data_IF_503217064112
#
_entry.id   IF_503217064112
#
_cell.length_a   1.000
_cell.length_b   1.000
_cell.length_c   1.000
_cell.angle_alpha   90.00
_cell.angle_beta   90.00
_cell.angle_gamma   90.00
#
_symmetry.space_group_name_H-M   'P 1'
#
loop_
_entity.id
_entity.type
_entity.pdbx_description
1 polymer ?
#
# COMPACT_ATOMS: atom_id res chain seq x y z
N UNK A 1 -28.69 0.52 65.71
CA UNK A 1 -29.16 0.33 67.69
C UNK A 1 -27.46 0.55 67.66
N UNK A 2 -27.71 1.80 68.83
CA UNK A 2 -26.06 2.53 69.37
C UNK A 2 -26.07 4.06 68.62
N UNK A 3 -26.79 4.75 68.81
CA UNK A 3 -26.37 5.79 70.01
C UNK A 3 -25.10 6.65 69.56
N UNK A 4 -24.93 7.44 69.08
CA UNK A 4 -25.59 9.29 69.71
C UNK A 4 -24.54 9.69 70.58
N UNK A 5 -23.23 9.08 70.55
CA UNK A 5 -22.41 10.56 71.48
C UNK A 5 -22.25 11.44 70.83
N UNK A 6 -22.87 12.94 70.64
CA UNK A 6 -22.42 13.67 70.02
C UNK A 6 -22.34 14.65 71.33
N UNK A 7 -21.17 14.56 72.12
CA UNK A 7 -20.64 15.36 73.35
C UNK A 7 -21.44 17.08 72.33
N UNK A 8 -22.13 17.24 73.75
CA UNK A 8 -22.91 18.46 73.56
C UNK A 8 -21.62 19.34 74.78
N UNK A 9 -21.03 19.95 74.27
CA UNK A 9 -20.17 20.93 74.45
C UNK A 9 -20.59 22.09 75.19
N UNK A 10 -20.69 21.90 76.50
CA UNK A 10 -21.06 23.04 77.50
C UNK A 10 -21.22 24.11 76.44
N UNK A 11 -22.87 25.02 76.64
CA UNK A 11 -23.58 26.10 75.96
C UNK A 11 -22.99 27.20 76.94
N UNK A 12 -21.95 27.01 77.52
CA UNK A 12 -21.52 28.24 78.98
C UNK A 12 -20.20 28.85 79.07
N UNK A 13 -19.31 28.44 78.09
CA UNK A 13 -18.35 28.59 77.92
C UNK A 13 -17.42 30.02 76.79
N UNK A 14 -18.51 30.26 75.64
CA UNK A 14 -17.92 31.30 74.88
C UNK A 14 -18.27 32.90 76.16
N UNK A 15 -17.46 33.62 76.16
CA UNK A 15 -17.07 34.74 77.10
C UNK A 15 -18.34 36.11 75.91
N UNK A 16 -18.98 36.87 76.48
CA UNK A 16 -19.81 38.01 75.51
C UNK A 16 -18.14 38.37 74.46
N UNK A 17 -18.67 38.26 72.91
CA UNK A 17 -17.70 38.71 72.35
C UNK A 17 -18.51 40.25 72.31
N UNK A 18 -17.26 41.72 72.39
CA UNK A 18 -17.47 42.53 72.18
C UNK A 18 -17.96 42.37 70.39
N UNK A 19 -19.12 43.45 69.87
CA UNK A 19 -19.58 43.38 68.77
C UNK A 19 -18.13 44.14 67.87
N UNK A 20 -17.21 44.78 68.26
CA UNK A 20 -16.16 45.48 67.34
C UNK A 20 -15.01 44.12 66.94
N UNK A 21 -15.29 43.19 67.58
CA UNK A 21 -14.35 41.77 67.53
C UNK A 21 -14.80 40.56 66.30
N UNK A 22 -16.22 40.95 66.14
CA UNK A 22 -16.81 39.84 65.71
C UNK A 22 -16.97 39.72 64.03
N UNK A 23 -16.08 40.88 63.44
CA UNK A 23 -15.83 41.14 61.95
C UNK A 23 -14.61 40.18 61.41
N UNK A 24 -13.80 40.27 62.51
CA UNK A 24 -12.24 39.80 62.77
C UNK A 24 -12.45 38.05 62.22
N UNK A 25 -13.31 37.85 63.76
CA UNK A 25 -13.22 36.39 64.04
C UNK A 25 -13.97 35.61 62.72
N UNK A 26 -15.11 36.57 61.94
CA UNK A 26 -16.17 35.77 61.03
C UNK A 26 -14.95 35.83 60.25
N UNK A 27 -14.12 36.80 59.65
CA UNK A 27 -13.16 36.80 58.79
C UNK A 27 -12.05 35.94 58.76
N UNK A 28 -11.79 35.41 60.09
CA UNK A 28 -10.71 34.38 60.44
C UNK A 28 -11.39 32.84 59.79
N UNK A 29 -12.71 32.78 60.49
CA UNK A 29 -13.24 31.71 60.36
C UNK A 29 -13.98 30.88 59.32
N UNK A 30 -14.37 31.84 58.18
CA UNK A 30 -15.05 31.86 57.19
C UNK A 30 -13.82 32.33 55.96
N UNK A 31 -14.01 32.22 54.51
CA UNK A 31 -13.49 32.10 53.43
C UNK A 31 -13.71 33.55 52.97
N UNK A 32 -14.91 33.49 53.05
CA UNK A 32 -15.64 34.64 53.03
C UNK A 32 -16.97 35.05 53.01
N UNK A 33 -17.22 35.99 54.34
CA UNK A 33 -18.98 36.12 54.88
C UNK A 33 -19.36 37.37 54.36
N UNK A 34 -21.04 36.93 54.06
CA UNK A 34 -21.33 37.69 53.12
C UNK A 34 -22.81 38.32 54.21
N UNK A 35 -23.20 39.66 54.47
CA UNK A 35 -24.42 39.83 55.10
C UNK A 35 -25.33 40.50 54.16
N UNK A 36 -26.55 39.00 54.23
CA UNK A 36 -27.48 40.16 52.70
C UNK A 36 -28.74 40.30 53.65
N UNK A 37 -29.55 41.40 53.06
CA UNK A 37 -30.91 41.87 53.15
C UNK A 37 -31.70 40.74 53.26
N UNK A 38 -33.36 40.25 53.38
CA UNK A 38 -34.59 39.52 53.53
C UNK A 38 -34.92 39.09 51.53
N UNK A 39 -34.70 40.68 51.30
CA UNK A 39 -34.58 41.11 49.33
C UNK A 39 -33.52 40.56 48.48
N UNK A 40 -32.51 40.18 49.43
CA UNK A 40 -31.25 39.32 48.93
C UNK A 40 -29.80 40.43 48.38
N UNK A 41 -29.94 41.65 49.02
CA UNK A 41 -29.16 42.90 48.80
C UNK A 41 -27.78 42.37 49.78
N UNK A 42 -26.64 42.85 49.04
CA UNK A 42 -25.28 42.31 49.88
C UNK A 42 -25.59 43.60 50.68
N UNK A 43 -25.28 44.36 52.21
CA UNK A 43 -24.90 44.91 53.12
C UNK A 43 -23.45 44.98 53.27
N UNK A 44 -22.47 43.46 53.57
CA UNK A 44 -21.13 43.50 54.07
C UNK A 44 -20.72 42.65 53.38
N UNK A 45 -19.05 42.45 53.24
CA UNK A 45 -18.42 41.22 52.30
C UNK A 45 -17.10 41.75 53.18
N UNK A 46 -16.78 40.30 53.86
CA UNK A 46 -15.77 40.02 54.50
C UNK A 46 -14.94 38.55 54.19
N UNK A 47 -14.09 38.97 53.20
CA UNK A 47 -13.01 37.78 52.55
C UNK A 47 -11.79 37.52 53.56
N UNK A 48 -10.96 36.33 53.78
CA UNK A 48 -10.01 36.12 54.61
C UNK A 48 -9.33 36.64 53.38
N UNK A 49 -8.69 37.46 54.25
CA UNK A 49 -6.80 37.92 53.41
C UNK A 49 -6.20 36.50 53.02
N UNK A 50 -5.81 35.79 54.25
CA UNK A 50 -4.99 34.63 53.84
C UNK A 50 -5.26 33.51 53.10
N UNK A 51 -6.46 33.51 52.09
CA UNK A 51 -6.98 32.64 51.32
C UNK A 51 -7.13 33.36 49.72
N UNK A 52 -6.40 34.61 49.76
CA UNK A 52 -5.89 35.13 48.51
C UNK A 52 -6.41 34.50 47.23
N UNK A 53 -7.67 34.66 46.96
CA UNK A 53 -7.56 34.21 45.74
C UNK A 53 -9.24 35.19 44.80
N UNK A 54 -10.27 36.15 45.54
CA UNK A 54 -10.93 36.70 45.65
C UNK A 54 -11.33 37.68 44.91
N UNK A 55 -10.04 38.23 44.79
CA UNK A 55 -9.70 39.95 44.31
C UNK A 55 -10.32 40.85 45.44
N UNK A 56 -10.79 42.15 44.70
CA UNK A 56 -11.42 42.91 45.66
C UNK A 56 -12.66 42.83 45.02
N UNK A 57 -13.91 42.52 46.42
CA UNK A 57 -15.08 42.64 46.37
C UNK A 57 -16.09 43.38 46.82
N UNK A 58 -15.43 44.60 47.03
CA UNK A 58 -16.42 45.71 47.38
C UNK A 58 -17.23 45.76 46.74
N UNK A 59 -17.06 45.64 44.84
CA UNK A 59 -18.45 46.60 44.06
C UNK A 59 -19.94 45.60 44.25
N UNK A 60 -19.38 44.51 45.72
CA UNK A 60 -20.96 43.77 45.40
C UNK A 60 -22.03 44.51 46.81
N UNK A 61 -20.77 45.01 47.61
CA UNK A 61 -21.96 46.54 48.33
C UNK A 61 -22.95 46.53 47.84
N UNK A 62 -24.48 47.03 48.20
CA UNK A 62 -25.71 47.27 48.36
C UNK A 62 -26.13 46.81 46.98
N UNK A 63 -25.06 45.90 46.32
CA UNK A 63 -25.81 45.31 45.48
C UNK A 63 -26.69 44.02 45.14
N UNK A 64 -27.45 43.45 44.37
CA UNK A 64 -27.78 42.07 44.50
C UNK A 64 -27.26 41.17 44.27
N UNK A 65 -27.07 39.91 45.37
CA UNK A 65 -25.75 39.11 45.67
C UNK A 65 -26.21 38.00 44.13
N UNK A 66 -27.67 38.22 43.43
CA UNK A 66 -27.84 36.98 42.48
C UNK A 66 -27.17 37.43 40.72
N UNK A 67 -26.91 38.76 41.14
CA UNK A 67 -25.89 39.47 39.68
C UNK A 67 -24.73 38.66 40.03
N UNK A 68 -23.92 38.43 41.41
CA UNK A 68 -22.89 37.49 41.30
C UNK A 68 -22.61 36.37 41.17
N UNK A 69 -23.76 35.72 41.55
CA UNK A 69 -23.98 34.23 40.87
C UNK A 69 -23.98 33.77 39.60
N UNK A 70 -23.69 32.46 39.34
CA UNK A 70 -24.44 31.82 38.01
C UNK A 70 -26.07 31.46 38.25
N UNK A 71 -26.38 31.14 36.77
CA UNK A 71 -27.68 31.68 36.53
C UNK A 71 -28.69 29.92 37.31
N UNK A 72 -27.33 29.19 37.27
CA UNK A 72 -28.21 27.95 38.33
C UNK A 72 -28.30 28.03 39.42
N UNK A 73 -27.61 29.03 40.30
CA UNK A 73 -27.57 29.07 41.77
C UNK A 73 -28.63 30.76 41.65
N UNK A 74 -29.24 31.30 41.01
CA UNK A 74 -29.93 31.99 41.14
C UNK A 74 -31.25 31.68 41.98
N UNK A 75 -31.83 30.36 41.29
CA UNK A 75 -33.00 29.80 41.63
C UNK A 75 -32.44 29.38 42.96
N UNK A 76 -31.23 28.71 43.46
CA UNK A 76 -30.97 28.29 44.54
C UNK A 76 -31.20 29.10 45.79
N UNK A 77 -30.58 30.61 45.31
CA UNK A 77 -30.62 31.42 46.44
C UNK A 77 -31.82 32.31 46.54
N UNK A 78 -32.73 32.08 45.30
CA UNK A 78 -34.20 32.21 45.82
C UNK A 78 -34.95 31.74 46.73
N UNK A 79 -35.09 30.20 46.37
CA UNK A 79 -35.48 28.86 47.50
C UNK A 79 -35.10 29.15 49.26
N UNK A 80 -33.89 29.84 48.92
CA UNK A 80 -33.15 29.88 50.14
C UNK A 80 -33.59 31.18 51.11
N UNK A 81 -33.69 32.11 50.30
CA UNK A 81 -34.05 33.25 50.92
C UNK A 81 -36.15 33.18 51.03
N UNK A 82 -36.79 32.17 50.58
CA UNK A 82 -38.13 31.70 50.77
C UNK A 82 -38.46 31.23 51.74
N UNK A 83 -37.31 30.35 52.20
CA UNK A 83 -37.40 29.44 53.51
C UNK A 83 -37.26 30.48 54.42
N UNK A 84 -36.38 31.28 54.36
CA UNK A 84 -36.47 32.14 55.84
C UNK A 84 -37.00 33.39 55.87
N UNK A 85 -37.51 33.43 54.71
CA UNK A 85 -38.96 34.13 54.68
C UNK A 85 -40.33 33.58 55.32
N UNK A 86 -40.63 32.05 55.36
CA UNK A 86 -41.18 31.34 55.61
C UNK A 86 -40.90 30.91 57.43
N UNK A 87 -40.13 31.24 57.71
CA UNK A 87 -39.79 31.27 59.08
C UNK A 87 -39.41 29.89 59.79
N UNK A 88 -38.34 29.35 58.72
CA UNK A 88 -38.01 28.29 59.10
C UNK A 88 -36.50 27.89 59.89
N UNK A 89 -36.73 27.32 61.12
CA UNK A 89 -35.87 26.91 62.23
C UNK A 89 -34.70 26.76 61.87
N UNK A 90 -32.78 27.01 62.02
CA UNK A 90 -32.29 26.95 61.55
C UNK A 90 -30.74 27.41 60.43
N UNK A 91 -29.74 26.52 60.49
CA UNK A 91 -29.06 27.50 59.77
C UNK A 91 -29.07 26.31 57.98
N UNK A 92 -29.40 26.97 57.03
CA UNK A 92 -29.31 26.53 55.81
C UNK A 92 -28.09 26.40 54.92
N UNK A 93 -27.57 25.35 54.72
CA UNK A 93 -25.81 25.24 54.02
C UNK A 93 -26.64 24.93 52.52
N UNK A 94 -25.75 25.83 52.01
CA UNK A 94 -25.83 25.85 50.10
C UNK A 94 -24.68 26.05 49.71
N UNK A 95 -24.26 25.71 48.47
CA UNK A 95 -23.38 25.67 47.58
C UNK A 95 -23.70 26.70 46.33
N UNK A 96 -22.88 28.12 46.34
CA UNK A 96 -23.50 28.44 45.73
C UNK A 96 -22.14 28.81 44.53
N UNK A 97 -22.30 29.27 42.82
CA UNK A 97 -21.25 29.64 42.56
C UNK A 97 -20.85 30.70 42.12
N UNK A 98 -20.35 31.63 42.27
CA UNK A 98 -19.69 32.65 41.99
C UNK A 98 -19.36 32.97 40.70
N UNK A 99 -19.63 34.28 39.97
CA UNK A 99 -19.28 34.87 38.45
C UNK A 99 -18.85 36.21 39.22
N UNK A 100 -17.37 36.88 38.42
CA UNK A 100 -17.09 38.19 38.67
C UNK A 100 -16.48 37.89 37.62
N UNK A 101 -16.45 39.45 36.75
CA UNK A 101 -16.00 39.88 35.38
C UNK A 101 -15.93 38.68 34.35
N UNK A 102 -17.01 38.45 33.93
CA UNK A 102 -17.07 37.41 32.83
C UNK A 102 -16.82 35.96 32.56
N UNK A 103 -15.20 36.10 33.09
CA UNK A 103 -14.36 34.98 32.80
C UNK A 103 -13.75 34.22 34.16
N UNK A 104 -14.00 34.48 35.28
CA UNK A 104 -13.99 33.82 36.47
C UNK A 104 -15.16 33.38 37.33
N UNK A 105 -15.52 32.00 37.49
CA UNK A 105 -16.11 31.07 38.59
C UNK A 105 -15.21 30.56 39.71
N UNK A 106 -16.16 30.51 41.03
CA UNK A 106 -16.01 30.16 42.11
C UNK A 106 -16.36 29.33 42.74
N UNK A 107 -16.50 28.28 43.28
CA UNK A 107 -17.49 27.82 44.11
C UNK A 107 -17.40 27.56 45.77
N UNK A 108 -18.53 28.44 46.48
CA UNK A 108 -18.49 28.57 47.55
C UNK A 108 -19.65 27.63 48.31
N UNK A 109 -19.68 27.37 49.68
CA UNK A 109 -20.14 26.18 50.01
C UNK A 109 -20.54 27.29 51.48
N UNK A 110 -21.72 27.94 51.62
CA UNK A 110 -22.26 28.76 52.46
C UNK A 110 -22.94 28.29 53.25
N UNK A 111 -23.33 28.30 54.78
CA UNK A 111 -23.84 28.36 56.09
C UNK A 111 -24.12 29.71 56.52
N UNK A 112 -25.75 29.66 56.21
CA UNK A 112 -26.46 30.55 56.36
C UNK A 112 -27.32 30.69 57.46
N UNK A 113 -27.24 31.92 58.66
CA UNK A 113 -27.80 32.08 59.76
C UNK A 113 -28.25 33.31 59.15
N UNK A 114 -29.70 33.48 60.10
CA UNK A 114 -30.74 34.74 60.64
C UNK A 114 -30.02 35.42 61.54
N UNK A 115 -30.12 36.92 61.34
CA UNK A 115 -29.04 37.52 62.25
C UNK A 115 -29.12 38.83 62.11
N UNK A 116 -29.58 39.25 63.98
CA UNK A 116 -30.12 40.21 64.37
C UNK A 116 -32.37 40.31 64.42
N UNK A 117 -32.71 41.47 64.74
CA UNK A 117 -34.03 41.62 64.75
C UNK A 117 -34.63 42.31 63.20
N UNK A 118 -33.84 42.42 62.70
CA UNK A 118 -34.22 43.29 61.12
C UNK A 118 -34.15 42.08 60.11
N UNK A 119 -33.78 41.26 60.59
CA UNK A 119 -34.25 39.82 59.50
C UNK A 119 -32.63 39.35 58.55
N UNK A 120 -31.72 40.84 58.50
CA UNK A 120 -30.00 40.18 58.19
C UNK A 120 -29.91 38.34 57.99
N UNK A 121 -29.94 38.17 57.28
CA UNK A 121 -28.73 37.09 57.08
C UNK A 121 -27.24 36.93 56.49
N UNK A 122 -26.71 35.99 57.39
CA UNK A 122 -25.17 36.16 57.58
C UNK A 122 -25.32 34.96 56.98
N UNK A 123 -24.45 34.97 55.54
CA UNK A 123 -23.58 33.81 54.99
C UNK A 123 -22.33 33.34 55.50
N UNK A 124 -21.88 32.15 56.07
CA UNK A 124 -20.20 31.82 56.38
C UNK A 124 -20.09 31.10 55.47
N UNK A 125 -18.99 31.47 54.38
CA UNK A 125 -18.74 30.80 52.72
C UNK A 125 -17.34 29.90 53.28
N UNK A 126 -17.06 28.84 53.32
CA UNK A 126 -15.90 28.02 52.99
C UNK A 126 -15.32 27.65 51.19
N UNK A 127 -14.27 27.92 50.81
CA UNK A 127 -13.65 28.01 48.94
C UNK A 127 -13.83 26.62 48.93
N UNK A 128 -14.19 26.11 47.61
CA UNK A 128 -14.68 25.01 47.16
C UNK A 128 -13.37 25.10 45.81
N UNK A 129 -12.95 25.77 45.14
CA UNK A 129 -11.96 26.38 44.21
C UNK A 129 -10.60 24.49 44.22
N UNK A 130 -10.52 24.43 45.37
CA UNK A 130 -9.20 23.33 45.65
C UNK A 130 -9.62 22.33 45.51
N UNK A 131 -11.05 22.37 46.06
CA UNK A 131 -11.67 20.74 45.96
C UNK A 131 -12.16 20.23 44.39
N UNK A 132 -12.91 21.52 43.85
CA UNK A 132 -13.15 21.35 42.86
C UNK A 132 -12.10 21.75 41.31
N UNK A 133 -10.95 21.89 41.89
CA UNK A 133 -9.79 21.58 40.64
C UNK A 133 -9.58 20.26 41.35
N UNK A 134 -9.44 19.84 42.12
CA UNK A 134 -8.75 18.04 42.58
C UNK A 134 -9.74 17.70 41.95
N UNK A 135 -10.81 17.51 41.97
CA UNK A 135 -11.75 16.85 41.41
C UNK A 135 -12.19 16.45 40.17
N UNK A 136 -11.67 18.14 39.55
CA UNK A 136 -11.78 18.63 37.90
C UNK A 136 -10.54 17.38 37.23
N UNK A 137 -9.42 17.57 38.00
CA UNK A 137 -7.82 16.79 38.06
C UNK A 137 -8.45 15.49 37.86
N UNK A 138 -8.99 14.48 38.54
CA UNK A 138 -9.38 13.35 38.54
C UNK A 138 -10.60 12.86 37.63
N UNK A 139 -11.44 13.54 37.21
CA UNK A 139 -12.25 13.63 36.01
C UNK A 139 -11.62 13.81 35.27
N UNK A 140 -10.67 14.28 34.53
CA UNK A 140 -9.65 14.11 33.58
C UNK A 140 -8.49 13.29 33.34
N UNK A 141 -7.78 12.63 34.55
CA UNK A 141 -7.11 11.21 34.35
C UNK A 141 -8.27 10.42 34.40
N UNK A 142 -9.66 10.33 34.86
CA UNK A 142 -10.28 9.02 34.55
C UNK A 142 -10.37 8.51 33.03
N UNK A 143 -11.10 10.16 32.54
CA UNK A 143 -11.05 10.69 31.34
C UNK A 143 -10.06 9.90 30.16
N UNK A 144 -8.94 10.34 30.32
CA UNK A 144 -7.71 10.10 29.85
C UNK A 144 -7.36 8.58 29.58
N UNK A 145 -7.42 7.97 30.87
CA UNK A 145 -7.45 6.59 30.88
C UNK A 145 -8.25 5.85 30.50
N UNK A 146 -9.48 6.11 30.36
CA UNK A 146 -10.86 5.40 29.90
C UNK A 146 -10.69 5.49 27.64
N UNK A 147 -9.93 6.98 27.52
CA UNK A 147 -9.19 6.89 25.75
C UNK A 147 -8.33 5.54 25.61
N UNK A 148 -7.62 5.83 27.20
CA UNK A 148 -6.35 4.79 26.44
C UNK A 148 -6.62 3.60 26.36
N UNK A 149 -7.35 3.44 27.21
CA UNK A 149 -8.08 1.22 27.26
C UNK A 149 -8.37 1.36 26.30
N UNK A 150 -9.49 2.19 25.05
CA UNK A 150 -10.69 2.25 24.13
C UNK A 150 -9.27 2.16 22.76
N UNK A 151 -8.06 2.91 22.81
CA UNK A 151 -7.38 3.15 21.50
C UNK A 151 -6.58 1.44 21.70
N UNK A 152 -6.71 1.19 22.42
CA UNK A 152 -5.96 -0.23 23.00
C UNK A 152 -6.11 -1.37 22.49
N UNK A 153 -7.58 -1.08 22.81
CA UNK A 153 -8.85 -2.05 22.52
C UNK A 153 -8.88 -2.29 20.93
N UNK A 154 -8.76 -1.03 20.40
CA UNK A 154 -9.22 -0.63 19.02
C UNK A 154 -7.89 -0.81 18.46
N UNK A 155 -6.83 -0.94 18.57
CA UNK A 155 -5.43 -1.23 17.97
C UNK A 155 -5.30 -2.96 18.22
N UNK A 156 -5.36 -3.87 19.21
CA UNK A 156 -5.41 -5.06 19.36
C UNK A 156 -6.61 -5.61 18.99
N UNK A 157 -7.98 -5.00 18.44
CA UNK A 157 -8.67 -5.63 17.88
C UNK A 157 -8.81 -6.29 15.52
N UNK A 158 -7.92 -4.88 15.28
CA UNK A 158 -6.93 -4.42 14.70
C UNK A 158 -6.34 -5.56 14.01
N UNK A 159 -4.81 -5.77 14.95
CA UNK A 159 -4.25 -6.53 15.26
C UNK A 159 -4.68 -8.18 14.72
N UNK A 160 -5.88 -8.31 15.51
CA UNK A 160 -6.20 -9.98 15.46
C UNK A 160 -6.88 -9.84 14.42
N UNK A 161 -7.49 -9.04 13.46
CA UNK A 161 -8.21 -9.02 12.29
C UNK A 161 -7.36 -9.19 10.96
N UNK A 162 -6.21 -8.52 11.07
CA UNK A 162 -4.83 -8.77 10.18
C UNK A 162 -4.23 -10.21 10.37
N UNK A 163 -4.30 -10.56 11.22
CA UNK A 163 -3.36 -11.80 11.95
C UNK A 163 -4.46 -13.01 11.39
N UNK A 164 -5.36 -12.80 11.46
CA UNK A 164 -6.44 -13.63 10.97
C UNK A 164 -6.82 -13.73 9.84
N UNK A 165 -7.13 -12.75 9.09
CA UNK A 165 -7.21 -12.04 7.51
C UNK A 165 -5.88 -13.07 5.92
N UNK A 166 -4.89 -12.79 7.50
CA UNK A 166 -3.75 -12.81 5.92
C UNK A 166 -3.48 -14.62 6.37
N UNK A 167 -2.93 -14.81 4.73
CA UNK A 167 -2.55 -16.63 4.64
C UNK A 167 -1.37 -16.60 4.49
N UNK A 168 -0.49 -15.73 4.35
CA UNK A 168 0.72 -16.14 5.18
C UNK A 168 0.98 -16.61 6.35
N UNK A 169 1.87 -17.67 6.52
CA UNK A 169 2.30 -18.37 7.84
C UNK A 169 2.98 -17.10 8.56
N UNK A 170 2.95 -16.71 9.90
CA UNK A 170 3.98 -15.96 10.35
C UNK A 170 4.04 -16.74 12.25
N UNK A 171 5.21 -16.19 12.46
CA UNK A 171 4.84 -16.30 13.97
C UNK A 171 5.98 -15.42 14.22
N UNK A 172 5.41 -14.62 15.50
CA UNK A 172 6.56 -13.73 16.33
C UNK A 172 6.99 -14.29 17.20
N UNK A 173 8.54 -13.75 17.59
CA UNK A 173 9.49 -15.43 18.95
C UNK A 173 9.96 -14.00 19.75
N UNK A 174 9.76 -14.34 20.75
CA UNK A 174 11.12 -13.55 21.63
C UNK A 174 12.38 -13.90 21.25
N UNK A 175 13.15 -12.91 21.27
CA UNK A 175 14.75 -13.02 21.13
C UNK A 175 15.12 -13.45 22.55
N UNK A 176 14.85 -12.71 23.88
CA UNK A 176 15.23 -13.62 25.08
C UNK A 176 15.00 -14.92 25.41
N UNK A 177 13.75 -15.00 25.07
CA UNK A 177 13.60 -16.45 25.68
C UNK A 177 13.54 -17.37 24.35
N UNK A 178 13.36 -17.18 23.25
CA UNK A 178 13.35 -18.31 21.85
C UNK A 178 11.62 -18.64 22.11
N UNK A 179 10.86 -17.75 22.65
CA UNK A 179 9.29 -18.57 22.48
C UNK A 179 8.53 -17.72 21.82
N UNK A 180 7.34 -18.47 21.30
CA UNK A 180 6.54 -17.93 21.12
C UNK A 180 5.53 -17.18 21.45
N UNK A 181 5.45 -16.07 20.97
CA UNK A 181 4.88 -14.93 21.25
C UNK A 181 3.04 -14.70 20.51
N UNK A 182 3.45 -14.87 19.37
CA UNK A 182 2.02 -14.64 18.44
C UNK A 182 2.33 -15.42 17.39
N UNK A 183 0.94 -15.80 17.07
CA UNK A 183 1.44 -16.46 15.66
C UNK A 183 -0.29 -16.34 15.13
N UNK A 184 -0.23 -16.82 13.56
CA UNK A 184 -1.43 -16.66 12.84
C UNK A 184 -2.02 -18.19 12.53
N UNK A 185 -3.23 -18.68 12.25
CA UNK A 185 -3.56 -19.69 11.81
C UNK A 185 -2.90 -20.36 10.81
N UNK A 186 -2.67 -19.45 10.04
CA UNK A 186 -1.85 -20.42 9.11
C UNK A 186 -0.42 -20.52 9.29
N UNK A 187 -0.24 -20.19 10.27
CA UNK A 187 1.47 -20.56 11.32
C UNK A 187 1.06 -21.96 11.56
N UNK A 188 -0.06 -21.75 12.00
CA UNK A 188 -0.19 -23.38 13.33
C UNK A 188 -0.51 -24.51 12.57
N UNK A 189 -1.22 -23.92 11.15
CA UNK A 189 -1.89 -25.13 10.67
C UNK A 189 0.20 -25.50 9.49
N UNK A 190 1.21 -24.77 9.40
CA UNK A 190 1.84 -25.14 9.15
C UNK A 190 2.78 -26.02 9.96
N UNK A 191 3.07 -24.96 10.70
CA UNK A 191 3.44 -26.11 12.47
C UNK A 191 3.01 -27.10 12.67
N UNK A 192 1.43 -27.77 12.53
CA UNK A 192 0.62 -28.80 12.50
C UNK A 192 0.21 -29.02 13.99
N UNK A 193 0.22 -27.58 15.00
CA UNK A 193 0.00 -27.93 16.30
C UNK A 193 -1.42 -26.77 16.40
N UNK A 194 -2.32 -26.63 17.52
CA UNK A 194 -3.12 -25.82 17.53
C UNK A 194 -2.38 -24.42 18.20
N UNK A 195 -3.17 -23.72 18.13
CA UNK A 195 -2.96 -22.09 18.10
C UNK A 195 -2.43 -21.93 20.05
N UNK A 196 -3.69 -22.54 20.63
CA UNK A 196 -2.97 -22.30 21.91
C UNK A 196 -1.74 -23.11 22.63
N UNK A 197 -1.51 -24.08 22.19
CA UNK A 197 -0.45 -25.33 22.45
C UNK A 197 0.95 -24.28 21.61
N UNK A 198 0.98 -23.99 20.69
CA UNK A 198 2.13 -22.83 19.68
C UNK A 198 2.08 -22.02 20.71
N UNK A 199 1.35 -20.97 21.12
CA UNK A 199 1.44 -20.12 22.04
C UNK A 199 2.08 -19.97 24.06
N UNK A 200 3.53 -19.34 23.69
CA UNK A 200 4.90 -19.92 24.41
C UNK A 200 5.28 -20.84 24.44
N UNK A 201 5.29 -21.66 23.23
CA UNK A 201 6.19 -23.01 23.22
C UNK A 201 7.51 -22.22 22.68
N UNK A 202 8.61 -23.19 22.85
CA UNK A 202 10.08 -22.82 22.44
C UNK A 202 10.16 -23.45 20.69
N UNK A 203 9.93 -21.86 19.87
CA UNK A 203 10.00 -22.18 18.65
C UNK A 203 11.05 -23.00 17.93
N UNK A 204 12.49 -22.88 18.57
CA UNK A 204 13.30 -24.36 18.36
C UNK A 204 12.73 -25.77 17.99
N UNK A 205 11.78 -26.09 19.19
CA UNK A 205 11.16 -27.24 19.13
C UNK A 205 10.15 -27.83 17.85
N UNK A 206 9.60 -26.77 17.55
CA UNK A 206 8.86 -26.96 16.02
C UNK A 206 9.59 -27.50 15.18
N UNK A 207 10.65 -27.56 15.58
CA UNK A 207 12.01 -27.60 14.14
C UNK A 207 12.32 -28.92 14.71
N UNK A 208 12.91 -30.49 13.46
CA UNK A 208 14.12 -31.18 13.69
C UNK A 208 15.38 -30.86 14.14
N UNK A 209 15.71 -31.65 14.71
CA UNK A 209 17.44 -31.22 15.07
C UNK A 209 17.84 -29.78 15.44
N UNK A 210 16.19 -29.20 15.79
CA UNK A 210 17.02 -27.61 16.10
C UNK A 210 17.00 -27.07 17.97
N UNK A 211 18.20 -26.51 18.33
CA UNK A 211 18.36 -26.19 19.89
C UNK A 211 17.70 -24.46 20.07
N UNK A 212 17.35 -24.48 21.28
CA UNK A 212 16.98 -22.65 21.07
C UNK A 212 17.90 -22.15 21.09
N UNK A 213 19.07 -21.72 21.50
CA UNK A 213 20.09 -20.93 21.62
C UNK A 213 20.75 -20.80 20.06
N UNK A 214 21.01 -21.84 19.46
CA UNK A 214 21.67 -22.11 18.05
C UNK A 214 20.43 -21.59 17.05
N UNK A 215 19.46 -21.81 17.48
CA UNK A 215 17.87 -21.53 16.37
C UNK A 215 18.05 -20.23 16.27
N UNK A 216 17.65 -19.42 17.49
CA UNK A 216 17.63 -17.94 17.72
C UNK A 216 18.55 -17.20 17.03
N UNK A 217 20.69 -17.62 17.19
CA UNK A 217 21.23 -17.29 16.91
C UNK A 217 20.99 -16.99 15.45
N UNK A 218 20.97 -18.24 14.74
CA UNK A 218 20.87 -18.49 13.16
C UNK A 218 19.68 -17.51 12.43
N UNK A 219 18.85 -17.34 12.80
CA UNK A 219 17.51 -16.27 12.72
C UNK A 219 18.06 -15.09 12.96
N UNK A 220 18.64 -14.58 13.57
CA UNK A 220 19.49 -13.19 14.13
C UNK A 220 20.43 -12.79 13.23
N UNK A 221 21.16 -14.02 12.90
CA UNK A 221 22.40 -13.79 11.73
C UNK A 221 21.74 -13.70 10.55
N UNK A 222 20.77 -14.35 10.02
CA UNK A 222 20.00 -14.18 8.58
C UNK A 222 18.98 -12.68 8.73
N UNK A 223 18.09 -12.44 9.96
CA UNK A 223 17.64 -11.29 9.52
C UNK A 223 18.66 -10.09 9.93
N UNK A 224 20.12 -9.93 10.06
CA UNK A 224 21.02 -9.25 10.13
C UNK A 224 21.84 -9.53 8.82
N UNK A 225 21.62 -9.99 7.36
CA UNK A 225 21.80 -10.62 6.75
C UNK A 225 21.67 -9.26 5.58
N UNK A 226 21.93 -8.72 4.43
CA UNK A 226 21.94 -7.67 3.56
C UNK A 226 21.28 -8.80 2.66
N UNK A 227 21.47 -10.14 2.12
CA UNK A 227 21.24 -10.90 1.25
C UNK A 227 20.25 -11.55 1.96
N UNK A 228 18.58 -11.26 1.44
CA UNK A 228 17.23 -11.99 1.79
C UNK A 228 17.61 -13.43 1.32
N UNK A 229 17.86 -13.70 2.23
CA UNK A 229 17.89 -15.58 2.41
C UNK A 229 17.37 -16.47 3.79
N UNK A 230 16.88 -17.39 3.18
CA UNK A 230 15.67 -18.06 4.18
C UNK A 230 16.80 -19.21 4.77
N UNK A 231 16.35 -18.98 6.11
CA UNK A 231 16.46 -20.58 6.85
C UNK A 231 15.88 -21.33 6.45
N UNK A 232 16.82 -23.02 5.87
CA UNK A 232 15.91 -24.00 5.19
C UNK A 232 15.30 -24.86 6.76
N UNK A 233 14.47 -25.24 7.47
CA UNK A 233 14.11 -26.21 8.89
C UNK A 233 13.19 -27.17 8.18
N UNK A 234 12.65 -28.18 8.82
CA UNK A 234 11.81 -29.17 8.89
C UNK A 234 11.21 -29.29 9.81
N UNK A 235 9.45 -29.32 9.65
CA UNK A 235 8.54 -29.13 11.03
C UNK A 235 8.59 -30.57 11.87
N UNK A 236 8.53 -30.79 12.66
CA UNK A 236 8.50 -31.87 13.34
C UNK A 236 7.51 -32.79 13.54
N UNK A 237 6.43 -32.22 13.74
CA UNK A 237 5.18 -32.79 13.85
C UNK A 237 4.55 -32.93 12.12
N UNK A 238 4.46 -31.81 10.94
CA UNK A 238 4.24 -32.43 9.60
C UNK A 238 5.22 -32.83 9.08
N UNK A 239 6.51 -33.02 9.69
CA UNK A 239 7.58 -33.18 8.44
C UNK A 239 8.04 -32.87 7.08
N UNK A 240 7.01 -31.42 7.25
CA UNK A 240 7.36 -30.69 6.13
C UNK A 240 8.75 -29.85 5.94
N UNK A 241 9.10 -29.73 4.94
CA UNK A 241 10.02 -29.14 4.84
C UNK A 241 9.85 -27.41 4.32
N UNK A 242 10.37 -26.62 5.25
CA UNK A 242 9.95 -24.95 4.89
C UNK A 242 11.53 -24.18 5.49
N UNK A 243 11.08 -22.99 4.45
CA UNK A 243 11.72 -21.48 4.85
C UNK A 243 11.31 -20.91 5.68
N UNK A 244 12.56 -20.39 6.46
CA UNK A 244 12.17 -19.22 7.63
C UNK A 244 12.77 -17.63 7.39
N UNK A 245 11.79 -17.11 6.80
CA UNK A 245 12.37 -15.53 6.45
C UNK A 245 12.19 -14.68 7.86
N UNK A 246 13.11 -14.25 8.95
CA UNK A 246 13.12 -13.58 10.00
C UNK A 246 13.20 -12.22 9.61
N UNK A 247 12.32 -11.10 10.25
CA UNK A 247 12.78 -10.19 10.22
C UNK A 247 12.79 -9.62 11.75
N UNK A 248 14.03 -9.03 11.99
CA UNK A 248 14.35 -8.26 13.81
C UNK A 248 13.73 -6.72 13.48
N UNK A 249 13.19 -6.70 14.69
CA UNK A 249 12.71 -5.11 15.21
C UNK A 249 12.68 -5.30 17.15
N UNK A 250 12.47 -4.03 17.67
CA UNK A 250 12.31 -3.88 18.73
C UNK A 250 10.97 -3.40 19.17
N UNK A 251 10.47 -3.43 20.28
CA UNK A 251 8.76 -3.08 20.36
C UNK A 251 9.16 -2.90 22.05
N UNK A 252 8.62 -1.62 22.78
CA UNK A 252 8.57 -1.66 24.27
C UNK A 252 10.23 -2.09 25.39
N UNK A 253 11.33 -1.64 24.41
CA UNK A 253 12.49 -2.05 25.08
C UNK A 253 12.91 -3.79 24.29
N UNK A 254 11.84 -4.60 23.86
CA UNK A 254 12.11 -6.01 23.98
C UNK A 254 12.45 -5.95 23.00
N UNK A 255 13.24 -7.18 22.38
CA UNK A 255 13.72 -7.51 20.62
C UNK A 255 12.93 -8.59 20.49
N UNK A 256 12.11 -8.82 19.18
CA UNK A 256 11.55 -9.68 18.81
C UNK A 256 12.01 -10.30 17.20
N UNK A 257 11.60 -11.41 16.55
CA UNK A 257 11.81 -11.59 15.24
C UNK A 257 10.23 -11.98 14.95
N UNK A 258 10.27 -11.69 13.90
CA UNK A 258 8.53 -11.70 13.10
C UNK A 258 9.17 -12.89 11.94
N UNK A 259 8.81 -14.16 12.12
CA UNK A 259 8.99 -14.79 11.02
C UNK A 259 8.18 -15.15 10.47
N UNK A 260 8.60 -15.07 8.83
CA UNK A 260 7.34 -15.63 8.04
C UNK A 260 7.47 -17.05 7.54
N UNK A 261 6.92 -17.86 7.06
CA UNK A 261 6.69 -19.46 7.33
C UNK A 261 6.81 -19.81 5.61
N UNK A 262 7.54 -20.37 4.85
CA UNK A 262 7.03 -20.50 3.88
C UNK A 262 7.39 -21.94 3.49
N UNK A 263 6.18 -23.13 3.25
CA UNK A 263 6.24 -24.34 3.24
C UNK A 263 6.82 -24.33 1.99
N UNK A 264 7.66 -25.56 1.68
CA UNK A 264 8.22 -26.27 0.60
C UNK A 264 7.32 -27.18 0.35
N UNK A 265 5.75 -26.81 0.47
CA UNK A 265 5.13 -27.29 -0.28
C UNK A 265 4.47 -27.20 -1.82
N UNK A 266 4.93 -28.01 -2.12
CA UNK A 266 4.32 -28.06 -3.64
C UNK A 266 2.76 -28.42 -3.72
N UNK A 267 2.08 -27.58 -3.05
CA UNK A 267 0.60 -27.30 -3.33
C UNK A 267 0.63 -25.74 -4.32
N UNK A 268 1.24 -25.61 -4.84
CA UNK A 268 1.37 -24.82 -5.80
C UNK A 268 2.02 -25.79 -7.35
N UNK A 269 2.24 -27.13 -7.13
CA UNK A 269 2.94 -27.63 -7.72
C UNK A 269 2.95 -27.44 -9.52
N UNK A 270 1.71 -27.35 -9.96
CA UNK A 270 1.49 -27.01 -11.56
C UNK A 270 2.03 -25.50 -11.85
N UNK A 271 2.34 -24.45 -10.84
CA UNK A 271 2.53 -23.14 -11.66
C UNK A 271 4.33 -22.65 -10.93
N UNK A 272 4.36 -23.64 -9.51
CA UNK A 272 6.20 -23.51 -9.87
C UNK A 272 7.17 -24.64 -10.54
N UNK A 273 6.57 -25.74 -10.22
CA UNK A 273 7.72 -26.75 -11.34
C UNK A 273 7.32 -26.01 -12.79
N UNK A 274 6.42 -25.54 -13.35
CA UNK A 274 5.96 -24.86 -14.81
C UNK A 274 6.50 -24.06 -14.93
N UNK A 275 6.63 -22.95 -13.66
CA UNK A 275 7.78 -21.75 -13.60
C UNK A 275 9.24 -21.94 -13.59
N UNK A 276 9.81 -23.01 -13.12
CA UNK A 276 10.93 -23.24 -12.72
C UNK A 276 11.18 -23.97 -14.24
N UNK A 277 10.48 -24.77 -14.77
CA UNK A 277 10.46 -25.32 -16.27
C UNK A 277 10.38 -24.00 -17.43
N UNK A 278 10.15 -22.99 -16.92
CA UNK A 278 9.70 -21.90 -18.04
C UNK A 278 10.96 -21.32 -18.19
N UNK A 279 11.48 -20.60 -16.75
CA UNK A 279 12.44 -20.24 -16.55
C UNK A 279 13.77 -20.71 -16.81
N UNK A 280 13.98 -22.15 -16.90
CA UNK A 280 15.09 -22.93 -17.26
C UNK A 280 14.91 -23.26 -18.89
N UNK A 281 13.70 -23.25 -19.55
CA UNK A 281 13.49 -22.79 -20.94
C UNK A 281 13.59 -21.58 -21.42
N UNK A 282 13.92 -20.46 -20.74
CA UNK A 282 14.23 -19.47 -20.99
C UNK A 282 15.23 -19.21 -21.29
N UNK A 283 16.00 -19.51 -20.28
CA UNK A 283 17.47 -19.74 -20.01
C UNK A 283 18.21 -20.03 -21.15
N UNK A 284 18.45 -21.20 -20.94
CA UNK A 284 18.78 -22.20 -21.56
C UNK A 284 18.31 -23.66 -22.72
N UNK A 285 17.42 -22.39 -23.01
CA UNK A 285 16.49 -22.78 -24.47
C UNK A 285 17.45 -22.36 -25.78
N UNK A 286 16.99 -23.44 -26.69
CA UNK A 286 17.62 -22.63 -27.70
C UNK A 286 17.05 -22.08 -29.38
N UNK A 287 16.06 -21.25 -28.60
CA UNK A 287 14.88 -20.44 -29.66
C UNK A 287 15.19 -19.28 -28.97
N UNK A 288 15.26 -18.38 -29.75
CA UNK A 288 15.44 -16.92 -29.23
C UNK A 288 14.11 -15.99 -28.57
N UNK A 289 13.71 -15.69 -27.34
CA UNK A 289 13.02 -15.66 -26.68
C UNK A 289 12.85 -14.35 -25.95
N UNK A 290 12.69 -12.83 -26.38
CA UNK A 290 11.97 -11.30 -26.10
C UNK A 290 10.57 -11.67 -25.75
N UNK A 291 10.80 -10.68 -24.61
CA UNK A 291 9.57 -9.81 -23.99
C UNK A 291 9.63 -8.67 -24.68
N UNK A 292 8.47 -7.86 -24.79
CA UNK A 292 8.36 -6.32 -25.28
C UNK A 292 7.34 -5.39 -24.18
N UNK A 293 7.45 -4.53 -24.19
CA UNK A 293 6.52 -3.52 -23.62
C UNK A 293 5.60 -3.32 -25.18
N UNK A 294 4.16 -2.84 -24.74
CA UNK A 294 2.94 -3.20 -26.39
C UNK A 294 3.73 -1.73 -27.29
N UNK A 295 4.56 -1.22 -27.05
CA UNK A 295 5.82 -0.10 -28.01
C UNK A 295 7.04 -0.41 -28.42
N UNK A 296 7.07 -2.18 -28.20
CA UNK A 296 8.33 -2.53 -28.52
C UNK A 296 9.34 -2.30 -28.07
N UNK A 297 9.74 -1.82 -26.49
CA UNK A 297 11.01 -1.58 -26.05
C UNK A 297 10.87 -2.62 -25.05
N UNK A 298 12.51 -3.57 -25.15
CA UNK A 298 13.05 -4.70 -24.85
C UNK A 298 13.00 -4.76 -23.53
N UNK A 299 12.10 -5.50 -22.46
CA UNK A 299 11.74 -5.79 -21.30
C UNK A 299 13.18 -6.87 -20.65
N UNK A 300 12.95 -7.74 -21.53
CA UNK A 300 14.01 -9.28 -21.13
C UNK A 300 13.97 -9.73 -22.49
N UNK A 301 15.54 -10.61 -22.70
CA UNK A 301 15.44 -11.85 -23.62
C UNK A 301 16.24 -11.99 -22.75
N UNK A 302 16.29 -13.81 -23.69
CA UNK A 302 17.25 -14.89 -23.24
C UNK A 302 18.41 -14.90 -24.01
N UNK A 303 19.32 -15.67 -23.33
CA UNK A 303 20.98 -15.98 -23.89
C UNK A 303 21.17 -16.27 -25.20
N UNK A 304 20.02 -17.00 -26.03
CA UNK A 304 20.04 -16.97 -27.85
C UNK A 304 19.43 -16.04 -28.11
N UNK A 305 18.64 -15.29 -27.72
CA UNK A 305 18.21 -13.92 -28.77
C UNK A 305 19.81 -12.79 -28.61
N UNK A 306 20.50 -13.04 -27.29
CA UNK A 306 22.00 -12.14 -27.17
C UNK A 306 22.99 -12.70 -28.32
N UNK A 307 22.99 -13.97 -27.90
CA UNK A 307 23.92 -14.95 -29.24
C UNK A 307 23.11 -14.92 -30.50
N UNK A 308 22.48 -14.40 -31.16
CA UNK A 308 21.78 -14.26 -32.51
C UNK A 308 22.24 -13.10 -32.94
N UNK A 309 22.18 -11.81 -32.25
CA UNK A 309 22.69 -11.01 -32.67
C UNK A 309 23.94 -10.49 -31.90
N UNK A 310 24.86 -11.58 -31.69
CA UNK A 310 26.24 -11.61 -31.34
C UNK A 310 26.42 -9.65 -30.09
N UNK A 311 25.92 -9.70 -29.34
CA UNK A 311 25.86 -8.92 -27.75
C UNK A 311 26.53 -9.24 -27.04
N UNK A 312 27.50 -8.60 -26.12
CA UNK A 312 28.00 -9.19 -25.24
C UNK A 312 27.48 -9.45 -23.94
N UNK A 313 26.74 -8.60 -23.99
CA UNK A 313 25.14 -8.67 -22.75
C UNK A 313 23.93 -8.01 -22.72
N UNK A 314 23.25 -9.09 -21.95
CA UNK A 314 21.77 -8.46 -21.92
C UNK A 314 21.47 -7.66 -21.30
N UNK A 315 22.44 -6.57 -20.34
CA UNK A 315 21.86 -5.47 -20.04
C UNK A 315 22.19 -4.29 -21.26
N UNK A 316 22.99 -4.70 -22.59
CA UNK A 316 23.29 -3.90 -23.43
C UNK A 316 21.73 -3.56 -24.41
N UNK A 317 20.91 -4.92 -24.35
CA UNK A 317 20.00 -4.65 -24.98
C UNK A 317 18.45 -4.54 -24.26
N UNK A 318 18.16 -4.42 -22.97
CA UNK A 318 17.40 -3.96 -22.23
C UNK A 318 17.22 -2.73 -22.03
N UNK A 319 15.93 -2.39 -22.91
CA UNK A 319 15.44 -0.93 -23.06
C UNK A 319 16.01 -0.41 -24.20
N UNK A 320 16.31 -1.35 -24.83
CA UNK A 320 16.33 -0.55 -26.53
C UNK A 320 14.67 -1.28 -27.11
N UNK A 321 14.48 -0.30 -28.51
CA UNK A 321 13.69 -0.83 -29.59
C UNK A 321 13.92 -2.26 -29.98
N UNK A 322 13.32 -3.25 -29.99
CA UNK A 322 13.20 -4.17 -30.97
C UNK A 322 13.56 -4.18 -32.58
N UNK A 323 13.09 -2.67 -32.68
CA UNK A 323 13.05 -2.48 -34.45
C UNK A 323 14.54 -2.15 -34.78
N UNK A 324 15.97 -2.00 -33.76
CA UNK A 324 16.87 -1.69 -33.86
C UNK A 324 17.99 -2.92 -34.16
N UNK A 325 16.95 -4.01 -34.47
CA UNK A 325 17.89 -5.64 -34.59
C UNK A 325 16.90 -6.04 -36.06
N UNK A 326 15.87 -5.64 -36.06
CA UNK A 326 15.00 -5.62 -37.51
C UNK A 326 15.52 -5.53 -38.44
N UNK A 327 15.40 -6.10 -39.87
CA UNK A 327 15.54 -5.63 -41.55
C UNK A 327 15.10 -4.54 -41.50
N UNK A 328 13.81 -4.52 -41.39
CA UNK A 328 12.87 -2.89 -41.88
C UNK A 328 12.36 -2.33 -40.73
N UNK A 329 13.44 -2.07 -39.56
CA UNK A 329 13.19 -1.76 -38.13
C UNK A 329 11.66 -1.44 -38.05
N UNK A 330 11.32 -0.11 -37.85
CA UNK A 330 9.96 0.41 -37.29
C UNK A 330 8.82 0.09 -38.30
N UNK A 331 9.04 -0.69 -39.42
CA UNK A 331 7.58 -1.70 -40.55
C UNK A 331 7.18 -2.93 -39.81
N UNK A 332 8.69 -3.77 -39.77
CA UNK A 332 8.58 -4.68 -39.18
C UNK A 332 7.71 -4.67 -37.57
N UNK A 333 8.41 -3.89 -36.93
CA UNK A 333 7.76 -4.23 -35.25
C UNK A 333 6.45 -3.29 -35.26
N UNK A 334 5.85 -2.35 -36.17
CA UNK A 334 4.45 -1.90 -35.96
C UNK A 334 3.80 -3.25 -36.98
N UNK A 335 4.34 -4.01 -37.74
CA UNK A 335 2.96 -5.18 -38.15
C UNK A 335 3.37 -6.19 -37.26
N UNK A 336 4.07 -6.82 -36.26
CA UNK A 336 4.26 -7.26 -35.82
C UNK A 336 3.52 -7.16 -34.83
N UNK A 337 3.23 -6.16 -33.94
CA UNK A 337 2.63 -5.53 -32.60
C UNK A 337 1.27 -5.01 -33.23
N UNK A 338 1.18 -4.99 -34.38
CA UNK A 338 -0.50 -4.53 -34.43
C UNK A 338 -0.81 -5.79 -34.68
N UNK A 339 -0.54 -6.73 -35.48
CA UNK A 339 -1.11 -8.36 -35.32
C UNK A 339 -0.86 -9.08 -34.20
N UNK A 340 -0.47 -8.80 -33.64
CA UNK A 340 -0.19 -9.42 -32.06
C UNK A 340 -1.20 -8.89 -31.39
N UNK A 341 -1.23 -7.52 -31.54
CA UNK A 341 -2.39 -6.83 -30.44
C UNK A 341 -3.79 -7.38 -30.72
N UNK A 342 -4.21 -6.96 -32.28
CA UNK A 342 -5.53 -7.03 -32.72
C UNK A 342 -6.01 -8.58 -32.83
N UNK A 343 -5.10 -10.00 -33.03
CA UNK A 343 -5.04 -11.33 -33.26
C UNK A 343 -5.16 -12.10 -31.80
N UNK A 344 -4.12 -11.54 -30.90
CA UNK A 344 -3.85 -12.24 -29.80
C UNK A 344 -2.67 -13.04 -30.09
N UNK A 345 -2.00 -13.07 -31.32
CA UNK A 345 -0.83 -13.80 -31.73
C UNK A 345 -0.38 -13.56 -33.34
N UNK A 346 0.55 -13.54 -33.87
CA UNK A 346 0.92 -13.91 -35.00
C UNK A 346 1.79 -15.24 -35.45
N UNK A 347 1.36 -16.15 -36.14
CA UNK A 347 2.12 -17.51 -36.33
C UNK A 347 3.47 -17.68 -37.30
N UNK A 348 4.06 -16.59 -37.60
CA UNK A 348 4.72 -16.90 -38.42
C UNK A 348 5.27 -15.58 -39.29
N UNK A 349 6.19 -14.32 -39.13
CA UNK A 349 6.48 -13.77 -39.92
C UNK A 349 8.13 -14.08 -40.74
N UNK A 350 8.95 -13.55 -41.57
CA UNK A 350 9.81 -14.02 -41.57
C UNK A 350 10.45 -12.72 -42.26
N UNK A 351 11.31 -12.33 -41.79
CA UNK A 351 12.83 -11.31 -41.74
C UNK A 351 14.12 -11.44 -41.40
N UNK A 352 14.78 -10.28 -41.58
CA UNK A 352 15.97 -10.50 -40.78
C UNK A 352 16.56 -9.66 -39.74
N UNK A 353 17.50 -10.16 -39.01
CA UNK A 353 17.93 -9.82 -37.84
C UNK A 353 19.43 -9.34 -37.81
N UNK A 354 19.67 -7.95 -37.57
CA UNK A 354 21.03 -7.39 -37.58
C UNK A 354 21.76 -7.88 -36.48
N UNK A 355 23.25 -8.13 -36.75
CA UNK A 355 23.72 -7.87 -35.38
C UNK A 355 24.43 -7.04 -35.05
N UNK A 356 25.61 -6.94 -34.00
CA UNK A 356 26.37 -6.13 -33.81
C UNK A 356 27.06 -6.08 -34.70
N UNK A 357 28.16 -6.71 -34.89
CA UNK A 357 28.72 -6.35 -36.55
C UNK A 357 28.07 -5.93 -38.04
N UNK A 358 27.10 -6.01 -38.10
CA UNK A 358 26.14 -5.59 -39.22
C UNK A 358 25.82 -6.81 -40.39
N UNK A 359 25.88 -7.97 -39.65
CA UNK A 359 25.53 -8.81 -40.61
C UNK A 359 23.89 -9.39 -40.86
N UNK A 360 23.88 -10.31 -41.22
CA UNK A 360 21.58 -10.19 -41.41
C UNK A 360 21.69 -11.72 -41.48
N UNK A 361 21.09 -11.93 -40.36
CA UNK A 361 20.67 -13.50 -40.16
C UNK A 361 19.39 -13.86 -40.09
N UNK A 362 19.26 -14.42 -41.49
CA UNK A 362 17.47 -14.70 -41.85
C UNK A 362 16.72 -15.20 -40.20
N UNK A 363 15.51 -15.34 -40.00
CA UNK A 363 14.85 -15.35 -39.24
C UNK A 363 13.03 -15.78 -39.28
N UNK A 364 12.75 -16.25 -38.58
CA UNK A 364 11.05 -16.37 -38.35
C UNK A 364 10.82 -16.30 -36.87
N UNK A 365 9.90 -15.40 -37.00
CA UNK A 365 9.33 -14.79 -35.81
C UNK A 365 7.99 -15.33 -35.70
N UNK A 366 7.51 -15.85 -34.62
CA UNK A 366 6.09 -15.77 -34.50
C UNK A 366 6.26 -15.03 -33.05
N UNK A 367 4.79 -14.07 -32.84
CA UNK A 367 4.25 -13.05 -31.65
C UNK A 367 2.90 -13.18 -30.93
N UNK A 368 3.37 -13.21 -29.97
CA UNK A 368 1.43 -13.50 -28.80
C UNK A 368 1.78 -12.04 -27.93
N UNK A 369 0.66 -11.83 -27.71
CA UNK A 369 0.22 -10.99 -27.07
C UNK A 369 -0.45 -11.14 -25.68
N UNK A 370 0.45 -11.18 -24.82
CA UNK A 370 0.35 -11.30 -23.07
C UNK A 370 -0.85 -10.30 -21.97
N UNK A 371 -1.90 -10.65 -22.30
CA UNK A 371 -2.98 -9.64 -21.61
C UNK A 371 -3.18 -10.01 -19.87
N UNK A 372 -1.42 -9.24 -19.51
CA UNK A 372 -1.51 -9.28 -18.04
C UNK A 372 -2.17 -8.23 -17.55
N UNK A 373 -2.87 -8.29 -16.53
CA UNK A 373 -4.09 -7.62 -15.96
C UNK A 373 -3.12 -5.87 -15.46
N UNK A 374 -2.23 -6.14 -14.61
CA UNK A 374 -1.83 -4.71 -14.43
C UNK A 374 0.04 -4.25 -15.33
N UNK A 375 -0.44 -5.27 -16.41
CA UNK A 375 1.12 -4.90 -17.32
C UNK A 375 1.51 -5.77 -18.00
N UNK A 376 0.65 -5.25 -19.32
CA UNK A 376 0.75 -6.36 -20.70
C UNK A 376 1.80 -6.30 -21.38
N UNK A 377 2.29 -7.16 -22.00
CA UNK A 377 3.34 -7.87 -22.40
C UNK A 377 3.63 -8.38 -23.72
N UNK A 378 4.57 -8.16 -24.92
CA UNK A 378 4.56 -8.72 -26.26
C UNK A 378 5.54 -9.96 -25.90
N UNK A 379 5.08 -10.73 -26.32
CA UNK A 379 6.77 -12.18 -26.34
C UNK A 379 6.58 -12.65 -27.73
N UNK A 380 7.91 -12.32 -27.84
CA UNK A 380 8.87 -12.73 -29.82
C UNK A 380 9.42 -13.83 -29.43
N UNK A 381 9.00 -14.82 -30.04
CA UNK A 381 9.98 -16.27 -30.54
C UNK A 381 10.56 -16.39 -31.40
N UNK A 382 11.84 -15.86 -32.17
CA UNK A 382 12.74 -15.50 -32.78
C UNK A 382 13.69 -17.33 -33.02
N UNK A 383 13.42 -17.68 -34.24
CA UNK A 383 13.97 -18.91 -34.95
C UNK A 383 14.66 -18.42 -36.37
N UNK A 384 16.36 -19.21 -36.33
CA UNK A 384 16.86 -19.10 -36.95
C UNK A 384 16.31 -19.86 -38.28
N UNK A 385 16.41 -19.21 -39.45
CA UNK A 385 15.58 -19.61 -40.75
C UNK A 385 16.90 -20.20 -41.65
N UNK A 386 18.27 -19.88 -41.70
CA UNK A 386 19.34 -19.69 -42.81
C UNK A 386 19.45 -21.28 -43.34
N UNK A 387 19.18 -22.26 -42.39
CA UNK A 387 18.77 -23.23 -43.48
C UNK A 387 17.70 -23.73 -44.10
N UNK A 388 17.01 -23.23 -43.38
CA UNK A 388 15.54 -23.67 -44.36
C UNK A 388 15.70 -22.65 -45.59
N UNK A 389 16.14 -21.19 -45.46
CA UNK A 389 16.60 -20.67 -46.54
C UNK A 389 17.69 -21.31 -47.87
N UNK A 390 18.35 -21.59 -46.84
CA UNK A 390 19.49 -22.42 -47.89
C UNK A 390 19.18 -23.65 -49.04
N UNK A 391 17.98 -24.39 -48.14
CA UNK A 391 18.00 -25.73 -48.65
C UNK A 391 16.65 -24.59 -49.66
N UNK A 392 15.88 -23.66 -49.65
CA UNK A 392 14.80 -23.75 -50.57
C UNK A 392 15.72 -22.84 -51.35
N UNK A 393 16.41 -21.93 -51.82
CA UNK A 393 17.75 -21.76 -52.42
C UNK A 393 18.41 -22.78 -53.39
N UNK A 394 18.58 -24.10 -52.77
CA UNK A 394 19.41 -24.93 -53.67
C UNK A 394 17.96 -25.48 -54.07
N UNK A 395 17.00 -26.10 -53.83
CA UNK A 395 15.83 -26.87 -54.71
C UNK A 395 15.10 -26.14 -55.76
N UNK A 396 15.40 -24.69 -56.04
CA UNK A 396 14.68 -24.21 -56.80
C UNK A 396 15.20 -22.76 -57.23
N UNK A 397 16.03 -22.81 -57.98
CA UNK A 397 16.57 -21.54 -58.50
C UNK A 397 15.20 -20.70 -59.77
N UNK A 398 14.48 -20.94 -60.20
CA UNK A 398 13.34 -20.72 -60.97
C UNK A 398 12.24 -21.05 -60.83
N UNK A 399 11.24 -20.98 -58.92
CA UNK A 399 10.42 -20.97 -59.58
C UNK A 399 9.37 -19.55 -59.42
N UNK A 400 8.26 -19.34 -59.45
CA UNK A 400 7.58 -18.46 -59.39
C UNK A 400 7.55 -17.89 -58.52
N UNK A 401 7.83 -18.24 -57.36
CA UNK A 401 7.99 -17.71 -55.44
C UNK A 401 9.01 -16.16 -55.60
N UNK A 402 10.13 -17.53 -56.46
CA UNK A 402 11.55 -16.54 -56.05
C UNK A 402 11.07 -15.08 -56.67
N UNK A 403 10.73 -14.90 -57.74
CA UNK A 403 10.15 -13.54 -58.27
C UNK A 403 9.61 -13.11 -57.81
N UNK A 404 8.45 -13.29 -56.79
CA UNK A 404 7.36 -12.54 -55.76
C UNK A 404 8.53 -12.41 -54.48
N UNK A 405 9.36 -13.12 -53.96
CA UNK A 405 10.23 -12.60 -53.07
C UNK A 405 11.33 -11.33 -53.49
N UNK A 406 11.26 -11.31 -54.22
CA UNK A 406 12.19 -10.50 -54.59
C UNK A 406 11.42 -8.85 -55.25
N UNK A 407 10.68 -8.94 -55.40
CA UNK A 407 9.24 -8.12 -55.48
C UNK A 407 9.20 -7.58 -53.57
N UNK A 408 9.27 -8.79 -52.93
CA UNK A 408 8.79 -8.31 -51.35
C UNK A 408 9.71 -7.92 -50.53
N UNK A 409 11.70 -8.13 -50.91
CA UNK A 409 12.03 -7.49 -50.50
C UNK A 409 12.41 -5.78 -51.08
N UNK A 410 11.92 -5.51 -52.37
CA UNK A 410 11.52 -4.12 -52.86
C UNK A 410 11.39 -3.13 -52.27
N UNK A 411 9.65 -3.66 -51.41
CA UNK A 411 8.86 -3.10 -51.06
C UNK A 411 9.45 -2.46 -50.24
N UNK A 412 9.69 -0.93 -49.95
CA UNK A 412 9.99 -0.39 -48.55
C UNK A 412 12.26 0.42 -48.80
N UNK A 413 12.42 -0.04 -49.90
CA UNK A 413 13.90 0.40 -50.44
C UNK A 413 14.01 0.95 -51.93
N UNK A 414 13.11 0.97 -52.73
CA UNK A 414 12.67 1.61 -54.27
C UNK A 414 11.07 2.23 -54.04
N UNK A 415 11.10 3.59 -55.09
CA UNK A 415 9.83 3.90 -54.88
C UNK A 415 9.01 2.91 -56.14
N UNK A 416 7.24 2.65 -55.77
CA UNK A 416 6.76 2.30 -55.97
C UNK A 416 6.27 1.85 -57.71
N UNK A 417 6.85 3.30 -58.45
CA UNK A 417 6.84 3.23 -59.35
C UNK A 417 7.61 2.67 -60.54
N UNK A 418 8.98 2.21 -60.03
CA UNK A 418 9.98 1.56 -60.44
C UNK A 418 10.09 -0.11 -59.85
N UNK A 419 9.44 -0.16 -58.58
CA UNK A 419 9.05 -1.72 -58.63
C UNK A 419 7.86 -2.21 -59.19
N UNK A 420 6.96 -1.62 -59.71
CA UNK A 420 6.22 -1.76 -60.36
C UNK A 420 6.99 -1.89 -61.94
N UNK A 421 7.56 -1.18 -62.37
CA UNK A 421 8.26 -1.08 -63.99
C UNK A 421 8.83 -2.68 -64.11
N UNK A 422 9.60 -3.02 -62.96
CA UNK A 422 10.69 -3.63 -62.54
C UNK A 422 9.85 -5.37 -62.79
N UNK A 423 9.09 -5.39 -61.93
CA UNK A 423 8.05 -6.59 -61.97
C UNK A 423 7.19 -6.46 -63.51
N UNK A 424 7.07 -5.35 -63.94
CA UNK A 424 6.06 -5.54 -64.92
C UNK A 424 7.25 -6.25 -66.49
N UNK A 425 8.04 -5.84 -66.13
CA UNK A 425 9.58 -6.36 -67.06
C UNK A 425 9.97 -7.58 -67.21
N UNK A 426 9.75 -8.38 -65.66
CA UNK A 426 9.90 -9.70 -65.32
C UNK A 426 9.03 -11.01 -65.78
N UNK A 427 7.47 -10.15 -65.98
CA UNK A 427 6.38 -10.76 -65.76
C UNK A 427 6.34 -10.49 -67.27
N UNK A 428 6.69 -9.97 -68.39
CA UNK A 428 6.56 -9.47 -69.54
C UNK A 428 7.22 -10.36 -70.47
N UNK A 429 8.76 -10.84 -70.03
CA UNK A 429 9.73 -11.37 -70.21
C UNK A 429 9.57 -12.65 -70.23
N UNK A 430 8.78 -13.61 -68.83
CA UNK A 430 8.55 -14.82 -68.58
C UNK A 430 7.47 -15.67 -69.36
N UNK A 431 6.13 -14.22 -69.91
CA UNK A 431 5.00 -14.68 -71.20
C UNK A 431 5.65 -14.69 -71.93
N UNK A 432 6.29 -13.85 -72.54
CA UNK A 432 7.27 -14.25 -73.82
C UNK A 432 7.85 -15.68 -74.10
N UNK A 433 8.99 -16.01 -72.89
CA UNK A 433 9.33 -17.04 -72.82
C UNK A 433 8.40 -18.25 -73.03
N UNK A 434 7.41 -18.25 -72.01
CA UNK A 434 6.93 -19.02 -72.20
C UNK A 434 5.56 -19.61 -73.30
N UNK A 435 5.29 -18.78 -73.96
CA UNK A 435 4.60 -18.52 -74.83
C UNK A 435 5.33 -18.38 -76.24
N UNK A 436 7.09 -18.77 -76.36
CA UNK A 436 7.69 -19.35 -77.74
C UNK A 436 8.13 -20.83 -77.55
N UNK A 437 8.19 -21.16 -76.10
CA UNK A 437 8.05 -23.00 -75.26
C UNK A 437 7.16 -23.55 -76.30
N UNK A 438 6.06 -22.58 -75.45
CA UNK A 438 4.48 -23.98 -76.09
C UNK A 438 4.42 -23.52 -77.74
N UNK A 439 4.62 -22.64 -77.93
CA UNK A 439 5.02 -22.57 -79.77
C UNK A 439 6.04 -23.07 -80.23
N UNK A 440 6.50 -23.76 -79.84
CA UNK A 440 8.19 -24.37 -79.98
C UNK A 440 8.61 -23.41 -81.00
N UNK A 441 9.36 -22.16 -80.68
CA UNK A 441 9.82 -21.08 -81.41
C UNK A 441 9.03 -20.69 -82.81
N UNK A 442 7.80 -20.86 -82.94
CA UNK A 442 6.97 -19.92 -83.75
C UNK A 442 6.70 -18.88 -83.43
N UNK A 443 7.42 -17.72 -83.95
CA UNK A 443 6.86 -16.18 -83.57
C UNK A 443 6.03 -15.84 -84.02
N UNK A 444 5.18 -16.35 -85.00
CA UNK A 444 3.94 -15.69 -85.53
C UNK A 444 3.00 -16.17 -84.54
N UNK A 445 2.86 -18.04 -84.02
CA UNK A 445 2.38 -18.39 -82.91
C UNK A 445 2.20 -17.48 -81.85
N UNK A 446 3.05 -17.74 -81.60
CA UNK A 446 3.59 -16.93 -80.24
C UNK A 446 2.90 -15.48 -79.88
N UNK A 447 3.56 -14.60 -81.06
CA UNK A 447 2.56 -13.07 -81.37
C UNK A 447 1.22 -13.05 -81.11
N UNK A 448 0.23 -14.17 -81.70
CA UNK A 448 -0.95 -14.15 -81.66
C UNK A 448 -1.35 -14.72 -80.21
N UNK A 449 -0.78 -15.46 -79.46
CA UNK A 449 -1.00 -16.30 -78.12
C UNK A 449 -0.80 -15.02 -77.40
N UNK A 450 0.11 -14.29 -77.60
CA UNK A 450 0.10 -13.16 -76.74
C UNK A 450 -0.59 -11.89 -76.81
N UNK A 451 -1.33 -11.55 -78.13
CA UNK A 451 -2.40 -10.76 -78.49
C UNK A 451 -1.87 -9.52 -78.68
N UNK A 452 -0.28 -9.63 -79.21
CA UNK A 452 0.89 -8.87 -79.87
C UNK A 452 1.27 -8.79 -81.58
N UNK A 453 0.93 -7.20 -81.66
CA UNK A 453 1.38 -7.65 -83.51
C UNK A 453 3.13 -8.54 -83.54
N UNK A 454 3.48 -8.99 -84.94
CA UNK A 454 4.91 -9.64 -84.88
C UNK A 454 5.33 -8.67 -84.79
N UNK A 455 5.61 -7.19 -84.94
CA UNK A 455 6.40 -6.17 -84.86
C UNK A 455 6.76 -6.20 -83.54
N UNK A 456 5.65 -5.94 -82.83
CA UNK A 456 5.91 -5.45 -80.76
C UNK A 456 6.45 -6.89 -80.22
N UNK A 457 6.31 -8.32 -80.63
CA UNK A 457 7.31 -9.30 -80.41
C UNK A 457 8.51 -9.07 -80.19
N UNK A 458 9.12 -8.74 -81.74
CA UNK A 458 10.18 -8.57 -81.96
C UNK A 458 11.07 -7.61 -81.17
N UNK A 459 10.49 -6.42 -80.88
CA UNK A 459 11.26 -5.16 -80.07
C UNK A 459 11.27 -5.76 -78.32
N UNK A 460 10.51 -6.62 -78.16
CA UNK A 460 10.14 -7.52 -76.66
C UNK A 460 11.54 -8.19 -77.00
N UNK A 461 11.17 -9.12 -77.65
CA UNK A 461 12.55 -10.20 -77.83
C UNK A 461 13.84 -10.01 -77.75
N UNK A 462 14.14 -8.54 -78.45
CA UNK A 462 15.40 -7.70 -78.59
C UNK A 462 15.31 -6.56 -76.88
N UNK A 463 14.84 -6.23 -76.64
CA UNK A 463 14.75 -5.75 -75.27
C UNK A 463 15.41 -6.86 -74.25
N UNK A 464 14.51 -8.23 -74.15
CA UNK A 464 14.67 -8.71 -72.69
C UNK A 464 15.98 -9.78 -73.17
N UNK A 465 16.69 -9.86 -74.52
CA UNK A 465 18.01 -10.53 -74.79
C UNK A 465 18.03 -11.92 -75.53
N UNK A 466 16.18 -12.21 -76.25
CA UNK A 466 15.51 -13.27 -76.52
C UNK A 466 15.56 -13.43 -77.67
N UNK A 467 16.53 -12.65 -78.38
CA UNK A 467 16.72 -12.75 -79.96
C UNK A 467 17.60 -14.27 -80.46
N UNK A 468 18.60 -14.91 -80.30
CA UNK A 468 19.12 -16.24 -80.93
C UNK A 468 19.33 -16.73 -79.60
N UNK A 469 18.68 -18.12 -79.63
CA UNK A 469 18.69 -19.38 -79.22
C UNK A 469 18.54 -20.72 -80.58
N UNK A 470 18.66 -20.41 -81.87
CA UNK A 470 18.96 -21.00 -82.59
C UNK A 470 20.75 -20.90 -83.62
N UNK A 471 20.93 -22.29 -83.15
CA UNK A 471 22.35 -22.88 -83.24
C UNK A 471 23.22 -22.81 -82.62
N UNK A 472 23.45 -23.99 -81.80
CA UNK A 472 24.74 -25.43 -81.72
C UNK A 472 23.93 -26.61 -81.51
N UNK A 473 24.14 -27.60 -82.90
CA UNK A 473 23.58 -28.70 -82.39
C UNK A 473 24.97 -29.36 -81.57
#
# INVERSE_FOLDING_TARGET
>A
MNSKDRHTLAARSIPVIEPEYLPSVLSTASDLALVITEDGRTTSVMANEKTGGYGNLDHWHGRPLFQFLTQECQGKLQSILDRFAAGEPGPITAELNHRDNATWQFPIRYVIHRVGREGALLMLGRDLQQVAETQQQLVQAQVALERGYEERREFDARYRMLMAATRDAFVLVSVSDGRIRDLNAAAANVLGSGMDELEGAAFAQEFKDRRRTEFVESLLNVAMSETNSDLPVVTRSTRRAISVSPMLFRAAGERYLFCRLDPDDAEHPMDDRLSMTLNAMFRDGKDAIVFTDPKGVIEAANEAFVDMIDFGNISDVKGRSISDYLARGQIDTTVLLENAMRSGHMRVYSTRLKNELGGWTAVEISVSYLNIKSRPSVAFLVRDASRVEAMRTTLNPQSEEAVHHNVAELVGSAKLKDIVAETNDVIEKMCIETAIELTQNNRAAAAEMLGLSRQSLYVKLRKYGLQDRDGDS
#
